data_IF_519281497146
#
_entry.id   IF_519281497146
#
_cell.length_a   1.000
_cell.length_b   1.000
_cell.length_c   1.000
_cell.angle_alpha   90.00
_cell.angle_beta   90.00
_cell.angle_gamma   90.00
#
_symmetry.space_group_name_H-M   'P 1'
#
loop_
_entity.id
_entity.type
_entity.pdbx_description
1 polymer ?
#
# COMPACT_ATOMS: atom_id res chain seq x y z
N UNK A 1 -13.78 11.92 -11.59
CA UNK A 1 -12.45 11.10 -11.81
C UNK A 1 -11.68 11.26 -13.27
N UNK A 2 -10.32 11.60 -13.18
CA UNK A 2 -9.73 11.92 -14.44
C UNK A 2 -8.73 10.93 -14.51
N UNK A 3 -8.34 10.21 -16.08
CA UNK A 3 -7.04 9.44 -16.19
C UNK A 3 -6.33 10.05 -16.79
N UNK A 4 -4.94 9.62 -16.43
CA UNK A 4 -3.83 10.33 -17.38
C UNK A 4 -2.50 8.89 -17.29
N UNK A 5 -1.74 9.20 -18.10
CA UNK A 5 -0.80 8.21 -18.39
C UNK A 5 0.68 9.16 -17.86
N UNK A 6 1.90 8.14 -17.24
CA UNK A 6 2.95 8.80 -16.82
C UNK A 6 4.11 7.47 -17.39
N UNK A 7 5.10 8.33 -17.93
CA UNK A 7 6.00 7.18 -17.57
C UNK A 7 6.76 6.38 -16.91
N UNK A 8 6.83 5.74 -16.46
CA UNK A 8 7.33 4.91 -15.35
C UNK A 8 8.92 5.64 -15.05
N UNK A 9 9.48 5.38 -14.27
CA UNK A 9 10.72 5.42 -13.87
C UNK A 9 12.03 4.75 -13.95
N UNK A 10 11.59 3.35 -15.21
CA UNK A 10 12.09 2.62 -14.85
C UNK A 10 12.49 3.25 -16.62
N UNK A 11 11.86 3.84 -17.23
CA UNK A 11 12.03 4.60 -18.41
C UNK A 11 11.67 3.49 -19.55
N UNK A 12 10.13 2.78 -19.51
CA UNK A 12 9.78 1.50 -20.39
C UNK A 12 8.31 1.70 -20.44
N UNK A 13 8.01 1.40 -19.23
CA UNK A 13 6.70 1.27 -18.98
C UNK A 13 5.85 2.65 -18.74
N UNK A 14 4.57 2.70 -19.13
CA UNK A 14 3.12 3.78 -18.68
C UNK A 14 2.77 3.03 -16.79
N UNK A 15 2.23 4.60 -16.42
CA UNK A 15 1.68 4.32 -14.90
C UNK A 15 0.30 4.89 -15.78
N UNK A 16 -0.69 3.86 -15.06
CA UNK A 16 -2.01 4.63 -15.32
C UNK A 16 -1.94 5.42 -14.21
N UNK A 17 -2.86 6.60 -13.73
CA UNK A 17 -3.04 7.19 -12.80
C UNK A 17 -4.07 7.90 -13.00
N UNK A 18 -4.76 7.90 -11.71
CA UNK A 18 -6.64 8.48 -11.51
C UNK A 18 -6.11 9.77 -10.41
N UNK A 19 -7.05 10.34 -10.66
CA UNK A 19 -7.28 11.39 -10.28
C UNK A 19 -8.65 12.15 -9.86
N UNK A 20 -9.47 12.13 -8.39
CA UNK A 20 -10.53 12.65 -8.19
C UNK A 20 -10.30 14.08 -7.56
N UNK A 21 -10.58 14.91 -8.64
CA UNK A 21 -11.01 16.31 -8.41
C UNK A 21 -11.43 16.36 -7.39
N UNK A 22 -11.41 17.61 -6.69
CA UNK A 22 -12.48 18.13 -5.63
C UNK A 22 -13.16 19.61 -6.26
N UNK A 23 -13.75 20.40 -5.73
CA UNK A 23 -14.49 21.72 -6.29
C UNK A 23 -13.58 22.58 -5.60
N UNK A 24 -13.32 23.29 -6.80
CA UNK A 24 -11.89 24.56 -7.08
C UNK A 24 -10.82 24.32 -5.88
N UNK A 25 -9.62 24.83 -5.10
CA UNK A 25 -8.20 25.24 -4.72
C UNK A 25 -8.64 23.74 -3.79
N UNK A 26 -7.86 22.49 -3.91
CA UNK A 26 -7.43 21.98 -2.64
C UNK A 26 -7.39 22.12 -1.52
N UNK A 27 -7.66 21.94 -0.44
CA UNK A 27 -6.85 22.20 0.89
C UNK A 27 -5.92 21.18 1.27
N UNK A 28 -5.98 20.18 0.69
CA UNK A 28 -4.81 19.19 0.66
C UNK A 28 -4.71 17.97 -0.75
N UNK A 29 -3.93 17.07 -0.53
CA UNK A 29 -3.60 16.10 -1.51
C UNK A 29 -3.61 14.82 -1.02
N UNK A 30 -4.29 14.03 -1.45
CA UNK A 30 -3.99 12.77 -0.75
C UNK A 30 -3.39 11.57 -1.59
N UNK A 31 -2.24 11.11 -1.95
CA UNK A 31 -2.29 9.96 -2.48
C UNK A 31 -2.30 8.65 -2.09
N UNK A 32 -2.67 7.92 -3.33
CA UNK A 32 -3.12 6.39 -2.95
C UNK A 32 -1.55 5.21 -3.26
N UNK A 33 -1.61 4.18 -2.50
CA UNK A 33 -0.56 3.23 -2.72
C UNK A 33 -0.88 1.84 -2.63
N UNK A 34 -1.72 1.29 -3.53
CA UNK A 34 -2.47 0.38 -3.22
C UNK A 34 -1.43 -1.17 -3.28
N UNK A 35 -2.25 -2.09 -2.48
CA UNK A 35 -1.73 -3.42 -2.37
C UNK A 35 -1.53 -4.41 -3.22
N UNK A 36 -1.10 -5.23 -2.96
CA UNK A 36 -0.72 -6.72 -3.95
C UNK A 36 -1.92 -7.82 -4.74
N UNK A 37 -2.12 -7.72 -5.84
CA UNK A 37 -3.16 -8.41 -6.56
C UNK A 37 -4.43 -7.44 -6.05
N UNK A 38 -4.20 -6.05 -6.71
CA UNK A 38 -5.66 -4.95 -6.78
C UNK A 38 -4.74 -3.91 -7.48
N UNK A 39 -5.67 -2.72 -7.66
CA UNK A 39 -5.48 -1.95 -8.40
C UNK A 39 -6.38 -0.66 -7.93
N UNK A 40 -5.94 0.44 -8.00
CA UNK A 40 -6.18 1.69 -7.70
C UNK A 40 -7.72 2.05 -7.66
N UNK A 41 -8.56 1.66 -9.01
CA UNK A 41 -10.09 1.64 -9.30
C UNK A 41 -10.65 0.92 -7.71
N UNK A 42 -10.40 0.56 -7.27
CA UNK A 42 -10.95 -0.32 -5.92
C UNK A 42 -11.30 0.65 -4.83
N UNK A 43 -10.51 1.51 -4.56
CA UNK A 43 -10.71 2.96 -3.80
C UNK A 43 -11.31 4.17 -4.29
N UNK A 44 -12.23 4.03 -5.28
CA UNK A 44 -13.19 4.62 -6.06
C UNK A 44 -14.14 5.47 -5.13
N UNK A 45 -14.44 4.89 -4.29
CA UNK A 45 -15.97 4.82 -2.89
C UNK A 45 -15.02 5.93 -1.76
N UNK A 46 -13.73 5.51 -1.55
CA UNK A 46 -13.40 6.16 -0.54
C UNK A 46 -12.61 7.38 -1.36
N UNK A 47 -11.99 7.38 -1.99
CA UNK A 47 -11.33 8.64 -2.98
C UNK A 47 -12.51 9.46 -3.43
N UNK A 48 -13.67 9.24 -3.84
CA UNK A 48 -15.24 10.08 -3.51
C UNK A 48 -15.29 10.70 -2.47
N UNK A 49 -15.31 9.94 -1.37
CA UNK A 49 -15.82 10.19 -0.37
C UNK A 49 -14.91 11.88 0.11
N UNK A 50 -13.24 11.73 0.20
CA UNK A 50 -12.29 12.12 0.58
C UNK A 50 -12.31 13.51 -0.25
N UNK A 51 -12.42 13.30 -1.71
CA UNK A 51 -12.47 14.38 -2.92
C UNK A 51 -13.82 15.64 -2.58
N UNK A 52 -15.15 14.56 -2.56
CA UNK A 52 -16.47 15.40 -1.79
C UNK A 52 -15.98 16.78 -0.56
N UNK A 53 -14.80 16.19 0.30
CA UNK A 53 -14.20 17.20 1.41
C UNK A 53 -13.19 18.34 0.92
N UNK A 54 -12.91 18.61 0.22
CA UNK A 54 -12.07 19.44 -0.26
C UNK A 54 -10.58 18.97 -0.53
N UNK A 55 -10.47 17.88 -0.26
CA UNK A 55 -9.30 17.29 -0.73
C UNK A 55 -9.16 16.31 -1.81
N UNK A 56 -8.10 17.03 -2.57
CA UNK A 56 -7.68 16.00 -4.28
C UNK A 56 -7.06 14.79 -3.86
N UNK A 57 -8.20 13.32 -4.58
CA UNK A 57 -6.75 12.16 -4.48
C UNK A 57 -6.31 11.93 -5.55
N UNK A 58 -5.00 11.38 -5.66
CA UNK A 58 -4.31 10.78 -7.15
C UNK A 58 -3.97 9.47 -6.13
N UNK A 59 -3.33 8.56 -7.83
CA UNK A 59 -2.77 7.65 -7.55
C UNK A 59 -2.49 6.81 -8.65
N UNK A 60 -1.71 5.71 -8.50
CA UNK A 60 -1.60 5.63 -9.48
C UNK A 60 -1.41 3.78 -9.51
N UNK A 61 -2.20 2.90 -10.40
CA UNK A 61 -1.87 1.28 -10.69
C UNK A 61 -0.79 1.09 -10.68
N UNK A 62 0.26 0.42 -9.86
CA UNK A 62 1.94 -0.03 -9.40
C UNK A 62 2.41 -0.55 -10.81
N UNK A 63 3.60 -0.85 -11.15
CA UNK A 63 3.92 -1.90 -12.39
C UNK A 63 3.61 -3.25 -12.04
N UNK A 64 3.35 -3.77 -12.88
CA UNK A 64 2.85 -5.44 -12.62
C UNK A 64 1.30 -5.46 -12.26
N UNK A 65 0.23 -3.97 -12.25
CA UNK A 65 -1.10 -4.12 -11.60
C UNK A 65 -1.99 -3.07 -12.62
N UNK A 66 -3.04 -3.82 -12.03
CA UNK A 66 -3.79 -2.90 -13.08
C UNK A 66 -3.71 -2.44 -14.66
N UNK A 67 -4.24 -0.94 -14.68
CA UNK A 67 -3.79 -0.53 -16.06
C UNK A 67 -2.35 -0.24 -16.72
N UNK A 68 -1.29 -0.27 -15.59
CA UNK A 68 -0.11 -0.13 -15.58
C UNK A 68 0.46 -1.01 -16.52
N UNK A 69 0.15 -2.19 -16.22
CA UNK A 69 0.59 -3.51 -16.91
C UNK A 69 -0.27 -4.09 -17.72
N UNK A 70 0.07 -4.72 -18.64
CA UNK A 70 -0.79 -5.99 -19.63
C UNK A 70 -0.62 -7.41 -18.51
N UNK A 71 -1.85 -8.12 -18.99
CA UNK A 71 -2.05 -9.23 -18.67
C UNK A 71 -0.83 -10.38 -18.34
N UNK A 72 0.00 -10.41 -19.47
CA UNK A 72 1.09 -10.74 -19.09
C UNK A 72 2.21 -10.71 -17.79
N UNK A 73 2.47 -9.57 -17.62
CA UNK A 73 3.10 -8.49 -16.81
C UNK A 73 2.94 -8.91 -15.59
N UNK A 74 1.43 -9.09 -15.12
CA UNK A 74 0.75 -9.04 -14.05
C UNK A 74 1.90 -9.60 -13.00
N UNK A 75 1.80 -8.88 -11.90
CA UNK A 75 2.66 -9.47 -10.78
C UNK A 75 4.19 -9.68 -10.94
N UNK A 76 4.51 -8.68 -12.15
CA UNK A 76 6.15 -8.59 -12.56
C UNK A 76 6.33 -6.82 -12.21
N UNK A 77 7.38 -6.92 -11.70
CA UNK A 77 8.06 -5.11 -11.27
C UNK A 77 8.92 -5.06 -11.76
N UNK A 78 9.81 -5.62 -12.88
CA UNK A 78 10.70 -5.14 -13.41
C UNK A 78 12.30 -5.33 -13.16
N UNK A 79 13.33 -4.83 -13.06
CA UNK A 79 14.80 -4.76 -12.60
C UNK A 79 14.68 -4.12 -11.51
N UNK A 80 14.20 -3.14 -10.98
CA UNK A 80 14.33 -2.25 -10.42
C UNK A 80 13.66 -2.49 -8.90
N UNK A 81 12.16 -3.04 -9.11
CA UNK A 81 11.67 -3.27 -7.99
C UNK A 81 11.16 -2.52 -6.97
N UNK A 82 11.14 -2.29 -6.15
CA UNK A 82 10.21 -1.91 -4.88
C UNK A 82 10.86 -0.24 -5.13
N UNK A 83 12.30 -0.31 -5.58
CA UNK A 83 12.96 1.30 -5.29
C UNK A 83 12.05 2.06 -6.82
N UNK A 84 12.15 1.18 -8.16
CA UNK A 84 11.27 1.91 -8.83
C UNK A 84 9.62 2.16 -8.69
N UNK A 85 9.02 1.31 -7.82
CA UNK A 85 7.82 1.80 -7.34
C UNK A 85 7.37 2.62 -6.51
N UNK A 86 8.72 2.75 -5.53
CA UNK A 86 9.05 4.06 -4.72
C UNK A 86 9.07 5.18 -5.43
N UNK A 87 9.56 5.13 -6.35
CA UNK A 87 10.37 6.60 -7.40
C UNK A 87 9.00 7.00 -8.30
N UNK A 88 8.46 5.97 -8.87
CA UNK A 88 7.20 6.10 -9.49
C UNK A 88 6.40 6.94 -8.76
N UNK A 89 5.80 6.42 -7.01
CA UNK A 89 4.97 7.03 -6.17
C UNK A 89 5.74 8.33 -6.16
N UNK A 90 6.87 8.68 -5.74
CA UNK A 90 7.51 10.15 -5.97
C UNK A 90 6.90 10.68 -7.31
N UNK A 91 7.16 10.33 -8.48
CA UNK A 91 7.11 11.03 -9.70
C UNK A 91 5.30 11.32 -9.80
N UNK A 92 4.67 10.51 -9.17
CA UNK A 92 2.95 11.27 -8.65
C UNK A 92 2.91 12.14 -8.00
N UNK A 93 3.67 12.20 -6.86
CA UNK A 93 3.85 13.34 -6.20
C UNK A 93 4.23 14.71 -6.96
N UNK A 94 5.85 14.55 -7.85
CA UNK A 94 5.96 15.64 -7.98
C UNK A 94 4.57 16.34 -9.29
N UNK A 95 4.46 15.36 -9.98
CA UNK A 95 3.49 15.71 -10.87
C UNK A 95 2.11 16.84 -10.17
N UNK A 96 1.84 15.63 -9.23
CA UNK A 96 -0.01 16.67 -8.58
C UNK A 96 0.87 18.24 -7.81
N UNK A 97 2.30 17.95 -7.31
CA UNK A 97 2.67 19.59 -6.59
C UNK A 97 3.07 20.15 -8.07
N UNK A 98 3.34 19.84 -8.88
CA UNK A 98 3.43 21.06 -10.38
C UNK A 98 1.99 20.86 -10.87
N UNK A 99 1.10 20.47 -11.30
CA UNK A 99 0.06 20.53 -11.46
C UNK A 99 -1.06 21.16 -10.65
N UNK A 100 -1.11 21.38 -9.20
CA UNK A 100 -2.33 21.51 -8.58
C UNK A 100 -1.50 22.77 -7.21
N UNK A 101 -0.25 22.99 -7.19
CA UNK A 101 0.43 24.09 -6.50
C UNK A 101 1.34 23.40 -5.41
N UNK A 102 2.76 23.41 -5.45
CA UNK A 102 3.87 22.63 -4.24
C UNK A 102 3.87 23.16 -3.07
N UNK A 103 2.41 24.43 -2.57
CA UNK A 103 2.06 24.66 -1.14
C UNK A 103 1.23 23.89 -0.74
N UNK A 104 0.16 23.09 -1.13
CA UNK A 104 -0.60 22.53 -0.79
C UNK A 104 0.06 21.18 0.28
N UNK A 105 -0.39 21.29 1.43
CA UNK A 105 0.13 19.98 2.16
C UNK A 105 -0.68 18.63 1.66
N UNK A 106 0.58 17.28 1.48
CA UNK A 106 0.56 16.65 0.79
C UNK A 106 0.49 15.25 1.69
N UNK A 107 -0.35 14.15 1.97
CA UNK A 107 -0.50 13.21 2.37
C UNK A 107 -0.11 11.60 1.61
N UNK A 108 0.36 11.05 1.78
CA UNK A 108 0.56 9.70 1.18
C UNK A 108 -0.45 8.17 2.37
N UNK A 109 -1.33 7.99 1.81
CA UNK A 109 -1.94 6.38 2.30
C UNK A 109 -1.36 5.41 1.56
N UNK A 110 -0.85 4.14 2.18
CA UNK A 110 -0.57 3.00 1.54
C UNK A 110 -0.68 2.06 2.46
N UNK A 111 -1.77 0.91 1.50
CA UNK A 111 -2.55 -0.09 2.14
C UNK A 111 -1.42 -1.46 1.55
N UNK A 112 -1.51 -2.40 2.54
CA UNK A 112 -0.61 -3.48 2.67
C UNK A 112 0.35 -3.81 1.84
N UNK A 113 0.93 -3.89 0.14
CA UNK A 113 1.66 -4.05 -0.28
C UNK A 113 2.57 -2.14 -0.22
N UNK A 114 1.62 -1.60 -0.70
CA UNK A 114 1.97 -0.27 -0.87
C UNK A 114 1.75 0.46 0.62
N UNK A 115 1.77 0.16 2.02
CA UNK A 115 2.01 0.19 3.19
C UNK A 115 3.67 -0.06 3.39
N UNK A 116 4.04 -0.81 2.71
CA UNK A 116 5.92 -1.50 2.88
C UNK A 116 6.27 -0.37 1.77
N UNK A 117 5.45 0.35 0.66
CA UNK A 117 6.02 0.96 -0.37
C UNK A 117 6.22 2.47 0.21
N UNK A 118 4.83 2.96 0.97
CA UNK A 118 4.91 4.13 1.51
C UNK A 118 5.77 4.65 3.18
N UNK A 119 5.79 3.25 3.54
CA UNK A 119 7.14 3.09 5.12
C UNK A 119 8.33 3.58 4.17
N UNK A 120 9.04 2.58 2.81
CA UNK A 120 9.84 2.96 2.37
C UNK A 120 10.44 4.41 1.65
N UNK A 121 9.16 4.84 0.96
CA UNK A 121 8.94 6.21 0.37
C UNK A 121 9.49 7.72 1.44
N UNK A 122 8.17 7.19 3.11
CA UNK A 122 9.13 8.37 3.75
C UNK A 122 10.43 8.29 4.28
N UNK A 123 11.33 7.48 4.49
CA UNK A 123 12.75 7.06 4.49
C UNK A 123 13.38 7.94 3.55
N UNK A 124 13.07 8.15 2.12
CA UNK A 124 13.36 8.79 1.14
C UNK A 124 12.75 9.97 0.57
N UNK A 125 11.58 10.48 1.07
CA UNK A 125 11.44 11.62 0.16
C UNK A 125 9.85 12.12 1.64
N UNK A 126 10.61 11.60 2.55
CA UNK A 126 9.33 12.10 3.93
C UNK A 126 9.27 13.20 4.01
N UNK A 127 10.58 14.48 3.73
CA UNK A 127 10.43 15.88 4.03
C UNK A 127 9.17 16.74 3.17
N UNK A 128 9.23 15.46 2.16
CA UNK A 128 8.10 16.35 0.94
C UNK A 128 6.58 16.15 1.97
N UNK A 129 6.02 15.35 3.05
CA UNK A 129 5.03 14.65 3.24
C UNK A 129 4.41 15.72 4.55
N UNK A 130 2.97 16.27 4.68
CA UNK A 130 2.66 16.95 5.49
C UNK A 130 2.10 15.68 6.94
N UNK A 131 2.03 14.39 6.08
CA UNK A 131 1.43 13.20 7.00
C UNK A 131 1.50 11.88 6.08
N UNK A 132 1.49 10.32 6.90
CA UNK A 132 1.54 9.47 6.06
C UNK A 132 0.53 8.51 7.12
N UNK A 133 -0.06 7.78 5.87
CA UNK A 133 -1.27 6.92 6.96
C UNK A 133 -1.26 5.33 5.90
N UNK A 134 -0.79 4.75 6.46
CA UNK A 134 -0.31 3.18 7.16
C UNK A 134 -1.27 2.24 7.76
N UNK A 135 -2.05 1.47 6.13
CA UNK A 135 -3.21 1.04 6.31
C UNK A 135 -2.82 -0.37 6.36
N UNK A 136 -3.39 -1.60 6.99
CA UNK A 136 -3.03 -3.39 6.49
C UNK A 136 -1.89 -3.35 6.83
N UNK A 137 -1.04 -2.83 7.77
CA UNK A 137 0.68 -2.90 7.09
C UNK A 137 0.67 -4.22 8.26
N UNK A 138 2.01 -4.60 8.22
CA UNK A 138 2.92 -5.33 9.00
C UNK A 138 4.40 -5.40 9.43
N UNK A 139 4.95 -6.37 10.14
CA UNK A 139 6.33 -6.76 10.59
C UNK A 139 6.53 -7.91 10.45
N UNK A 140 7.68 -8.63 10.05
CA UNK A 140 8.04 -10.02 10.21
C UNK A 140 9.42 -9.88 10.63
N UNK A 141 9.86 -10.95 11.45
CA UNK A 141 11.46 -11.17 11.65
C UNK A 141 12.27 -11.01 10.53
N UNK A 142 13.26 -10.64 10.48
CA UNK A 142 14.02 -9.74 9.49
C UNK A 142 15.18 -11.13 9.13
N UNK A 143 15.20 -12.31 9.57
CA UNK A 143 15.54 -13.68 9.47
C UNK A 143 14.59 -14.46 8.71
N UNK A 144 13.36 -14.31 8.18
CA UNK A 144 12.25 -15.18 7.64
C UNK A 144 12.11 -14.13 6.68
N UNK A 145 12.20 -12.45 6.22
CA UNK A 145 12.41 -12.08 5.40
C UNK A 145 13.99 -12.77 4.32
N UNK A 146 15.01 -12.48 4.69
CA UNK A 146 16.36 -12.64 4.55
C UNK A 146 16.06 -14.24 3.84
N UNK A 147 15.62 -15.37 4.52
CA UNK A 147 15.39 -16.61 3.98
C UNK A 147 14.43 -16.72 3.11
N UNK A 148 13.47 -16.00 2.99
CA UNK A 148 12.62 -16.06 1.89
C UNK A 148 12.64 -15.70 0.97
N UNK A 149 14.21 -14.54 0.56
CA UNK A 149 14.66 -13.32 -0.22
C UNK A 149 15.43 -14.89 -1.08
N UNK A 150 16.01 -15.44 0.10
CA UNK A 150 17.37 -16.71 -0.50
C UNK A 150 16.61 -17.77 -1.19
N UNK A 151 15.65 -18.09 -0.64
CA UNK A 151 14.48 -19.44 -1.38
C UNK A 151 13.96 -18.83 -3.02
N UNK A 152 13.97 -17.51 -2.89
CA UNK A 152 13.50 -17.20 -4.31
C UNK A 152 14.56 -17.02 -5.37
N UNK A 153 15.48 -16.61 -4.95
CA UNK A 153 16.77 -16.40 -5.52
C UNK A 153 16.98 -17.42 -6.03
N UNK A 154 16.82 -18.72 -5.13
CA UNK A 154 17.56 -20.03 -5.61
C UNK A 154 16.28 -20.36 -7.12
N UNK A 155 15.17 -20.43 -6.60
CA UNK A 155 14.25 -21.22 -7.52
C UNK A 155 14.57 -19.98 -8.36
N UNK A 156 14.75 -18.56 -8.65
CA UNK A 156 14.61 -17.74 -9.76
C UNK A 156 16.11 -17.94 -11.09
N UNK A 157 16.89 -18.54 -10.31
CA UNK A 157 18.19 -18.46 -10.95
C UNK A 157 17.96 -20.33 -12.17
N UNK A 158 17.37 -21.08 -11.69
CA UNK A 158 16.63 -21.92 -12.60
C UNK A 158 15.35 -21.91 -13.13
N UNK A 159 14.74 -21.66 -12.81
CA UNK A 159 13.21 -20.96 -13.64
C UNK A 159 12.98 -19.53 -13.87
N UNK A 160 14.00 -18.68 -13.77
CA UNK A 160 13.57 -17.63 -14.47
C UNK A 160 12.68 -16.34 -13.08
N UNK A 161 12.66 -15.23 -13.20
CA UNK A 161 12.33 -14.13 -12.25
C UNK A 161 10.44 -14.00 -12.36
N UNK A 162 10.17 -14.53 -14.29
CA UNK A 162 8.78 -14.71 -14.21
C UNK A 162 7.92 -16.02 -13.85
N UNK A 163 9.12 -16.94 -13.43
CA UNK A 163 8.20 -17.98 -13.11
C UNK A 163 6.92 -17.84 -11.94
N UNK A 164 5.80 -18.21 -12.01
CA UNK A 164 5.17 -18.53 -10.90
C UNK A 164 5.14 -19.23 -9.85
N UNK A 165 5.07 -19.47 -8.68
CA UNK A 165 5.78 -20.60 -8.00
C UNK A 165 4.39 -20.81 -6.79
N UNK A 166 3.56 -21.42 -6.61
CA UNK A 166 2.63 -22.07 -5.76
C UNK A 166 3.26 -22.34 -4.54
N UNK A 167 4.50 -23.24 -4.19
CA UNK A 167 5.60 -22.99 -3.16
C UNK A 167 5.76 -21.80 -2.34
N UNK A 168 5.66 -20.41 -3.21
CA UNK A 168 6.60 -19.60 -2.52
C UNK A 168 5.19 -18.52 -2.27
N UNK A 169 4.20 -18.99 -2.54
CA UNK A 169 2.80 -18.74 -2.64
C UNK A 169 2.31 -18.66 -1.68
N UNK A 170 2.26 -20.22 -1.27
CA UNK A 170 1.69 -20.90 -0.12
C UNK A 170 2.54 -20.15 1.28
N UNK A 171 3.49 -20.45 0.95
CA UNK A 171 4.48 -19.73 1.93
C UNK A 171 4.51 -18.04 2.74
N UNK A 172 4.13 -17.18 2.05
CA UNK A 172 4.08 -15.88 2.05
C UNK A 172 1.91 -15.55 2.06
N UNK A 173 1.54 -16.00 1.55
CA UNK A 173 -0.05 -16.01 2.04
C UNK A 173 -0.85 -17.25 1.91
N UNK A 174 -0.47 -18.05 2.05
CA UNK A 174 -1.60 -19.60 1.91
C UNK A 174 -2.31 -19.98 3.27
N UNK A 175 -1.74 -18.89 4.45
CA UNK A 175 -1.86 -18.78 5.45
C UNK A 175 -3.30 -17.75 5.94
N UNK A 176 -3.27 -17.27 5.42
CA UNK A 176 -4.23 -15.60 5.61
C UNK A 176 -5.71 -16.03 5.82
N UNK A 177 -6.47 -17.01 5.31
CA UNK A 177 -7.54 -18.18 5.63
C UNK A 177 -7.29 -18.76 7.31
N UNK A 178 -6.50 -19.07 7.74
CA UNK A 178 -6.54 -20.00 8.72
C UNK A 178 -7.15 -19.78 9.68
N UNK A 179 -7.79 -18.43 10.41
CA UNK A 179 -8.58 -18.19 11.57
C UNK A 179 -9.77 -17.45 11.24
N UNK A 180 -10.25 -17.68 10.18
CA UNK A 180 -11.53 -17.27 9.44
C UNK A 180 -12.67 -18.98 9.38
N UNK A 181 -13.50 -18.39 10.54
CA UNK A 181 -14.70 -19.27 10.85
C UNK A 181 -15.49 -19.53 9.58
N UNK A 182 -15.98 -20.29 8.95
CA UNK A 182 -17.37 -20.40 7.75
C UNK A 182 -16.69 -20.28 7.07
N UNK A 183 -15.47 -19.96 6.35
CA UNK A 183 -14.86 -19.35 5.41
C UNK A 183 -15.47 -19.73 4.28
N UNK A 184 -15.67 -19.49 2.82
CA UNK A 184 -16.44 -19.33 1.89
C UNK A 184 -16.07 -19.49 0.74
N UNK A 185 -14.68 -18.68 0.74
CA UNK A 185 -13.90 -18.19 -0.35
C UNK A 185 -12.18 -18.53 -0.20
N UNK A 186 -11.29 -18.00 -1.16
CA UNK A 186 -10.04 -17.87 -0.63
C UNK A 186 -9.30 -16.66 0.15
N UNK A 187 -10.38 -16.06 -0.09
CA UNK A 187 -9.85 -14.41 0.16
C UNK A 187 -11.16 -13.69 0.99
N UNK A 188 -11.41 -14.44 1.91
CA UNK A 188 -12.51 -13.76 3.33
C UNK A 188 -11.62 -13.28 4.05
N UNK A 189 -9.89 -13.44 4.22
CA UNK A 189 -9.52 -12.84 4.97
C UNK A 189 -8.81 -11.33 4.22
N UNK A 190 -9.54 -10.67 3.69
CA UNK A 190 -9.57 -9.29 3.03
C UNK A 190 -10.10 -8.68 3.60
N UNK A 191 -11.61 -8.92 3.94
CA UNK A 191 -12.52 -7.88 4.60
C UNK A 191 -14.37 -8.91 5.12
N UNK A 192 -15.04 -8.24 6.08
CA UNK A 192 -16.07 -9.28 6.08
C UNK A 192 -17.75 -8.48 5.21
N UNK A 193 -16.93 -7.96 4.27
CA UNK A 193 -18.19 -7.61 3.69
C UNK A 193 -18.00 -8.62 2.03
N UNK A 194 -19.21 -9.24 1.84
CA UNK A 194 -19.45 -10.73 1.01
C UNK A 194 -19.40 -9.87 -0.54
N UNK A 195 -19.63 -8.78 -0.65
CA UNK A 195 -20.32 -8.68 -1.62
C UNK A 195 -18.34 -7.42 -2.31
N UNK A 196 -17.99 -6.84 -1.33
CA UNK A 196 -16.24 -6.62 -2.05
C UNK A 196 -15.52 -7.69 -2.83
N UNK A 197 -15.96 -9.12 -1.10
CA UNK A 197 -15.21 -10.42 -1.73
C UNK A 197 -15.69 -10.83 -2.99
N UNK A 198 -16.49 -10.86 -3.01
CA UNK A 198 -17.47 -11.33 -4.76
C UNK A 198 -16.98 -10.27 -5.88
N UNK A 199 -16.70 -8.88 -5.56
CA UNK A 199 -16.31 -8.02 -6.36
C UNK A 199 -14.35 -8.35 -6.91
N UNK A 200 -14.02 -8.62 -5.83
CA UNK A 200 -12.21 -8.97 -6.05
C UNK A 200 -12.20 -10.24 -6.84
N UNK A 201 -13.03 -11.28 -6.27
CA UNK A 201 -12.81 -12.61 -7.01
C UNK A 201 -13.21 -12.42 -8.46
N UNK A 202 -14.62 -11.76 -8.96
CA UNK A 202 -14.73 -11.55 -10.47
C UNK A 202 -13.58 -10.16 -11.05
N UNK A 203 -12.92 -10.18 -10.48
CA UNK A 203 -11.90 -8.86 -10.91
C UNK A 203 -10.90 -9.32 -11.49
N UNK A 204 -10.55 -9.80 -13.12
CA UNK A 204 -9.01 -10.26 -13.43
C UNK A 204 -7.97 -9.57 -13.53
N UNK A 205 -7.94 -8.45 -13.01
CA UNK A 205 -6.92 -7.39 -12.13
C UNK A 205 -6.72 -7.45 -11.09
N UNK A 206 -7.49 -8.23 -10.31
CA UNK A 206 -6.95 -9.13 -8.90
C UNK A 206 -6.84 -10.81 -9.05
N UNK A 207 -7.37 -11.13 -9.81
CA UNK A 207 -7.22 -12.54 -9.74
C UNK A 207 -6.19 -13.35 -10.51
N UNK A 208 -5.09 -12.84 -10.37
CA UNK A 208 -3.57 -13.10 -10.99
C UNK A 208 -2.74 -13.81 -9.79
N UNK A 209 -1.49 -14.46 -10.05
CA UNK A 209 -0.75 -14.94 -9.05
C UNK A 209 1.08 -13.79 -9.23
N UNK A 210 1.83 -13.87 -8.39
CA UNK A 210 2.52 -13.08 -8.41
C UNK A 210 3.99 -13.43 -8.84
N UNK A 211 4.65 -13.14 -9.73
CA UNK A 211 6.28 -14.12 -10.18
C UNK A 211 6.87 -13.59 -9.06
N UNK A 212 8.39 -14.73 -9.10
CA UNK A 212 9.19 -15.08 -8.37
C UNK A 212 9.86 -13.28 -8.41
N UNK A 213 10.11 -12.17 -9.47
CA UNK A 213 10.27 -11.45 -9.19
C UNK A 213 9.59 -9.81 -8.26
N UNK A 214 8.31 -10.79 -8.29
CA UNK A 214 7.35 -10.04 -7.09
C UNK A 214 7.15 -9.80 -5.91
N UNK A 215 7.18 -11.40 -5.64
CA UNK A 215 7.68 -11.78 -3.80
C UNK A 215 8.89 -11.16 -3.56
N UNK A 216 9.91 -11.16 -4.57
CA UNK A 216 11.15 -10.40 -4.13
C UNK A 216 11.43 -8.65 -3.70
N UNK A 217 10.22 -8.60 -4.78
CA UNK A 217 10.10 -6.74 -4.71
C UNK A 217 9.53 -6.46 -2.94
N UNK A 218 8.05 -7.59 -3.10
CA UNK A 218 7.51 -7.08 -1.70
C UNK A 218 8.79 -7.31 -0.73
N UNK A 219 9.28 -8.58 -0.60
CA UNK A 219 10.20 -8.94 0.76
C UNK A 219 11.51 -7.73 1.10
N UNK A 220 11.57 -7.11 -0.77
CA UNK A 220 12.50 -6.43 -0.66
C UNK A 220 12.05 -5.04 0.02
N UNK A 221 10.87 -4.70 -0.37
CA UNK A 221 10.48 -3.57 0.61
C UNK A 221 10.50 -3.72 1.97
N UNK A 222 9.79 -5.40 2.16
CA UNK A 222 9.93 -5.08 4.10
C UNK A 222 11.17 -5.36 4.58
N UNK A 223 12.44 -5.91 3.98
CA UNK A 223 13.51 -5.81 4.75
C UNK A 223 14.06 -4.26 4.60
N UNK A 224 14.26 -3.56 4.03
CA UNK A 224 14.51 -2.57 3.50
C UNK A 224 13.76 -1.19 4.32
N UNK A 225 12.40 -1.36 4.72
CA UNK A 225 11.48 -0.20 5.76
C UNK A 225 11.69 -0.84 6.88
N UNK A 226 12.40 -2.32 7.43
CA UNK A 226 12.56 -2.42 8.98
C UNK A 226 13.99 -2.50 9.19
N UNK A 227 14.93 -2.39 8.04
CA UNK A 227 16.44 -1.60 9.01
C UNK A 227 16.78 -0.98 9.75
N UNK A 228 17.00 -0.37 10.78
CA UNK A 228 17.05 1.02 11.74
C UNK A 228 17.67 1.87 11.02
N UNK A 229 18.68 1.89 10.64
CA UNK A 229 19.08 3.11 9.42
C UNK A 229 18.29 3.72 8.51
N UNK A 230 17.70 2.74 8.28
CA UNK A 230 16.46 3.67 7.06
C UNK A 230 15.67 4.39 7.79
N UNK A 231 15.29 3.77 9.03
CA UNK A 231 14.02 3.98 10.16
C UNK A 231 14.28 5.60 11.01
N UNK A 232 15.81 5.75 11.11
CA UNK A 232 16.51 6.79 11.79
C UNK A 232 16.26 8.20 10.47
N UNK A 233 15.83 8.04 9.08
CA UNK A 233 16.47 8.68 7.63
C UNK A 233 14.94 9.42 7.86
N UNK A 234 13.67 8.68 8.86
CA UNK A 234 12.54 9.60 8.58
C UNK A 234 12.66 10.99 9.19
N UNK A 235 12.02 11.63 8.72
CA UNK A 235 11.64 12.83 9.35
C UNK A 235 11.29 13.39 10.68
N UNK A 236 11.66 13.60 11.87
CA UNK A 236 11.03 13.17 13.12
C UNK A 236 9.83 13.99 13.44
N UNK A 237 9.27 15.34 12.63
CA UNK A 237 7.87 15.67 12.60
C UNK A 237 7.04 15.37 11.63
N UNK A 238 7.16 14.36 11.08
CA UNK A 238 5.98 13.77 10.17
C UNK A 238 5.18 13.30 10.65
N UNK A 239 4.07 13.19 10.86
CA UNK A 239 2.82 12.75 11.81
C UNK A 239 2.23 11.30 10.77
N UNK A 240 2.00 10.25 11.79
CA UNK A 240 1.67 8.91 11.14
C UNK A 240 0.51 8.39 11.47
N UNK A 241 -0.23 7.91 11.00
CA UNK A 241 -1.39 7.33 11.69
C UNK A 241 -1.62 5.88 11.09
N UNK A 242 -1.50 5.06 12.16
CA UNK A 242 -1.81 3.60 11.13
C UNK A 242 -2.88 2.69 11.71
N UNK A 243 -3.57 2.11 10.84
CA UNK A 243 -5.05 1.80 10.74
C UNK A 243 -4.70 0.44 10.03
N UNK A 244 -5.00 -0.21 11.15
CA UNK A 244 -5.50 -2.17 10.71
C UNK A 244 -6.63 -2.69 11.44
N UNK A 245 -7.57 -3.70 11.06
CA UNK A 245 -8.36 -4.51 11.74
C UNK A 245 -7.57 -5.31 12.60
N UNK A 246 -8.43 -5.74 13.38
CA UNK A 246 -7.78 -6.68 14.57
C UNK A 246 -7.48 -8.07 14.44
N UNK A 247 -8.29 -8.47 13.49
CA UNK A 247 -8.40 -10.01 12.85
C UNK A 247 -7.30 -9.90 11.11
N UNK A 248 -7.03 -9.15 11.19
CA UNK A 248 -5.70 -8.88 9.74
C UNK A 248 -5.17 -10.14 10.12
N UNK A 249 -4.36 -11.03 9.19
CA UNK A 249 -3.47 -12.04 9.05
C UNK A 249 -2.06 -11.26 8.66
N UNK A 250 -2.15 -9.93 8.10
CA UNK A 250 -1.10 -9.40 7.58
C UNK A 250 -0.53 -9.10 8.47
N UNK A 251 -0.79 -7.96 9.70
CA UNK A 251 -0.84 -7.30 10.80
C UNK A 251 -0.57 -8.47 11.23
N UNK A 252 -0.40 -9.62 11.75
CA UNK A 252 -0.42 -10.94 12.61
C UNK A 252 -1.09 -10.75 13.53
N UNK A 253 -2.26 -10.63 13.06
CA UNK A 253 -3.55 -9.54 14.18
C UNK A 253 -3.11 -8.66 15.06
N UNK A 254 -2.44 -7.76 14.80
CA UNK A 254 -2.15 -6.21 15.39
C UNK A 254 -0.95 -6.30 15.32
N UNK A 255 -0.61 -7.53 16.09
CA UNK A 255 0.77 -7.65 16.72
C UNK A 255 2.04 -7.06 15.65
N UNK A 256 1.91 -7.59 14.46
CA UNK A 256 3.03 -7.18 13.69
C UNK A 256 2.76 -4.96 13.50
N UNK A 257 1.64 -4.45 13.40
CA UNK A 257 0.63 -3.25 13.12
C UNK A 257 1.61 -2.59 14.46
N UNK A 258 1.56 -2.93 15.84
CA UNK A 258 1.74 -2.71 17.23
C UNK A 258 2.96 -2.56 16.86
N UNK A 259 3.54 -3.48 16.62
CA UNK A 259 5.64 -3.51 16.20
C UNK A 259 6.38 -2.33 15.61
N UNK A 260 5.13 -2.33 14.32
CA UNK A 260 5.01 -1.33 13.21
C UNK A 260 5.24 0.13 14.27
N UNK A 261 4.40 0.72 14.91
CA UNK A 261 4.16 1.95 16.04
C UNK A 261 5.09 1.65 16.86
N UNK A 262 5.25 0.84 17.46
CA UNK A 262 6.34 0.82 18.44
C UNK A 262 7.46 0.97 17.63
N UNK A 263 8.57 0.74 16.59
CA UNK A 263 9.64 1.19 16.00
C UNK A 263 9.31 2.66 15.64
N UNK A 264 8.37 3.19 15.75
CA UNK A 264 8.31 4.72 15.01
C UNK A 264 8.83 5.37 16.26
N UNK A 265 7.56 5.34 17.37
CA UNK A 265 7.96 5.39 18.88
C UNK A 265 9.65 5.68 18.88
N UNK A 266 9.81 4.49 19.32
CA UNK A 266 11.75 4.35 19.56
C UNK A 266 12.21 5.02 18.60
N UNK A 267 11.90 5.53 17.67
CA UNK A 267 12.71 6.06 16.44
C UNK A 267 12.89 7.83 16.86
N UNK A 268 11.74 8.42 18.00
CA UNK A 268 11.44 9.61 18.51
C UNK A 268 11.03 10.12 16.98
N UNK A 269 10.08 9.72 16.48
CA UNK A 269 9.04 10.34 15.90
C UNK A 269 7.72 10.81 16.81
N UNK A 270 7.69 12.34 16.52
CA UNK A 270 6.97 13.13 17.46
C UNK A 270 5.36 13.03 17.31
N UNK A 271 4.40 12.71 16.35
CA UNK A 271 3.61 12.79 16.69
C UNK A 271 3.19 11.29 15.37
N UNK A 272 2.82 10.11 16.35
CA UNK A 272 2.15 9.13 15.88
C UNK A 272 1.08 8.11 16.52
N UNK A 273 0.34 8.13 15.58
CA UNK A 273 -1.39 7.41 15.94
C UNK A 273 -1.55 6.23 15.65
N UNK A 274 -2.04 5.08 16.51
CA UNK A 274 -2.33 3.99 16.13
C UNK A 274 -4.34 3.75 16.15
N UNK A 275 -4.74 3.14 15.47
CA UNK A 275 -6.35 2.75 15.10
C UNK A 275 -6.41 1.60 14.98
N UNK A 276 -6.76 0.67 15.88
CA UNK A 276 -7.04 -0.95 15.99
C UNK A 276 -8.77 -1.19 15.53
N UNK A 277 -9.47 -1.41 14.91
CA UNK A 277 -10.90 -1.93 14.64
C UNK A 277 -11.14 -3.38 14.74
N UNK A 278 -12.01 -3.08 15.82
CA UNK A 278 -12.41 -4.65 16.54
C UNK A 278 -13.15 -5.82 15.52
N UNK A 279 -12.47 -6.66 14.73
CA UNK A 279 -13.75 -7.49 14.38
C UNK A 279 -13.15 -7.02 12.43
N UNK A 280 -12.99 -6.12 12.42
CA UNK A 280 -11.98 -5.90 11.01
C UNK A 280 -11.08 -6.74 10.24
N UNK A 281 -10.70 -6.98 9.13
CA UNK A 281 -9.94 -7.98 8.53
C UNK A 281 -9.05 -6.65 8.35
N UNK A 282 -8.07 -7.11 6.58
CA UNK A 282 -7.27 -6.62 5.92
C UNK A 282 -7.56 -5.15 5.54
N UNK A 283 -8.73 -5.16 4.69
CA UNK A 283 -9.04 -4.13 3.93
C UNK A 283 -10.19 -3.06 4.61
N UNK A 284 -9.82 -2.09 5.38
CA UNK A 284 -9.92 -1.29 6.24
C UNK A 284 -11.25 -0.12 5.83
N UNK A 285 -10.70 0.25 4.23
CA UNK A 285 -11.46 0.73 3.58
C UNK A 285 -12.62 0.52 2.57
N UNK A 286 -12.26 -1.29 3.36
CA UNK A 286 -13.67 -1.76 2.18
C UNK A 286 -13.97 -2.45 3.07
N UNK A 287 -14.14 -2.27 4.30
CA UNK A 287 -15.16 -2.86 5.74
C UNK A 287 -16.10 -2.79 5.37
N UNK A 288 -17.35 -3.82 6.35
CA UNK A 288 -18.35 -3.22 6.60
C UNK A 288 -18.30 -1.67 7.07
N UNK A 289 -17.52 -1.64 8.21
CA UNK A 289 -17.54 -0.44 9.12
C UNK A 289 -17.05 0.65 7.94
N UNK A 290 -16.40 0.76 7.00
CA UNK A 290 -15.57 1.89 5.89
C UNK A 290 -15.75 3.16 6.34
N UNK A 291 -17.49 3.40 6.67
CA UNK A 291 -17.77 4.92 6.91
C UNK A 291 -16.98 5.49 7.79
N UNK A 292 -16.59 4.91 8.93
CA UNK A 292 -16.32 5.09 10.02
C UNK A 292 -15.02 5.36 9.88
N UNK A 293 -14.52 4.20 9.24
CA UNK A 293 -12.83 4.88 8.70
C UNK A 293 -12.60 5.58 7.60
N UNK A 294 -13.57 5.53 6.86
CA UNK A 294 -13.46 7.17 5.74
C UNK A 294 -13.01 8.42 6.81
N UNK A 295 -13.74 8.49 7.72
CA UNK A 295 -14.04 9.74 8.94
C UNK A 295 -13.10 9.99 9.83
N UNK A 296 -12.79 8.70 10.36
CA UNK A 296 -11.24 9.01 11.01
C UNK A 296 -9.85 9.61 10.39
N UNK A 297 -10.07 8.91 9.09
CA UNK A 297 -9.19 8.85 7.98
C UNK A 297 -8.93 10.55 7.57
N UNK A 298 -10.41 11.03 7.47
CA UNK A 298 -10.66 12.56 7.04
C UNK A 298 -10.28 13.82 8.35
N UNK A 299 -10.30 12.95 9.24
CA UNK A 299 -10.25 13.99 10.40
C UNK A 299 -8.99 14.09 11.19
N UNK A 300 -8.42 12.64 10.58
CA UNK A 300 -6.99 12.98 10.98
C UNK A 300 -5.99 13.65 10.11
N UNK A 301 -6.30 13.75 8.55
CA UNK A 301 -5.83 14.90 7.75
C UNK A 301 -5.81 15.89 8.33
N UNK A 302 -7.34 16.58 8.26
CA UNK A 302 -7.91 17.99 8.71
C UNK A 302 -7.27 18.00 9.93
N UNK A 303 -6.98 17.90 11.04
CA UNK A 303 -6.34 18.09 12.22
C UNK A 303 -4.49 18.31 11.95
N UNK A 304 -4.03 17.75 10.23
CA UNK A 304 -2.65 18.30 10.07
C UNK A 304 -2.65 18.77 8.82
N UNK A 305 -3.51 19.72 8.31
CA UNK A 305 -3.68 20.65 7.19
C UNK A 305 -2.72 21.70 8.16
N UNK A 306 -1.64 22.81 8.19
CA UNK A 306 -1.57 23.64 8.49
C UNK A 306 -1.65 24.62 7.41
#
# INVERSE_FOLDING_TARGET
>A
MKEIKLLSTDKKNELNVYIWECEGKPEAILQLSHGMKEHLLRYDEFAKYISSKNILVIGNDHLGHGKSAKKEDYGYFGNGKSETVVNDLHKVTQYAKETYGNDIPYFLLGHSMGSFMARRYMMTYGNELSGIIISGTGSKPQLLILFGRFLIKTIEKFKGERYISDFITNIISGKNNDRIIDKKTEVDWLTNDEEIVKSYMNDDMCMFEFTLNGYDTLLEAMEFMQKKSNIKKIPKDLPMFFISGTDDPVGDYSKGVEKAYDDMCKASIKDVDIMLYHGGRHEMLNEIIRDSVYEDVYNWIKKHIK
#
